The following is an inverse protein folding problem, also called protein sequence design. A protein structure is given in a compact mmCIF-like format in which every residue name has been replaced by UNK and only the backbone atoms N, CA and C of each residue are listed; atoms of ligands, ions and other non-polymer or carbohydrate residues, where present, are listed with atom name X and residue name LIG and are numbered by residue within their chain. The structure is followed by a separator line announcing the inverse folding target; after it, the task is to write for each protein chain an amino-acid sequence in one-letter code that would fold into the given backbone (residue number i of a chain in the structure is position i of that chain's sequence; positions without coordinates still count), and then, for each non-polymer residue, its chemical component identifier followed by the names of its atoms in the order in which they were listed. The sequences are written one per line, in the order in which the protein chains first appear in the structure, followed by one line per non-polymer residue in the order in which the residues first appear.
data_IF_953689375899
#
_entry.id   IF_953689375899
#
_cell.length_a   1.000
_cell.length_b   1.000
_cell.length_c   1.000
_cell.angle_alpha   90.00
_cell.angle_beta   90.00
_cell.angle_gamma   90.00
#
_symmetry.space_group_name_H-M   'P 1'
#
loop_
_entity.id
_entity.type
_entity.pdbx_description
1 polymer ?
#
# COMPACT_ATOMS: atom_id res chain seq x y z
N UNK A 1 -6.94 13.29 9.29
CA UNK A 1 -7.88 13.10 9.88
C UNK A 1 -9.03 12.32 8.45
N UNK A 2 -9.75 13.10 7.02
CA UNK A 2 -10.41 12.70 6.59
C UNK A 2 -9.82 11.50 6.00
N UNK A 3 -8.87 11.52 5.41
CA UNK A 3 -8.01 10.76 4.22
C UNK A 3 -7.65 9.33 5.10
N UNK A 4 -7.72 8.95 6.74
CA UNK A 4 -7.52 8.14 7.54
C UNK A 4 -8.30 7.35 7.95
N UNK A 5 -9.43 7.43 7.98
CA UNK A 5 -11.45 7.52 7.83
C UNK A 5 -11.27 6.62 6.51
N UNK A 6 -11.49 7.35 5.83
CA UNK A 6 -11.84 6.57 4.16
C UNK A 6 -10.95 5.68 3.83
N UNK A 7 -9.23 5.55 3.87
CA UNK A 7 -8.71 4.49 3.75
C UNK A 7 -9.04 3.31 5.06
N UNK A 8 -9.11 3.51 6.07
CA UNK A 8 -9.91 2.84 7.13
C UNK A 8 -11.20 2.14 6.42
N UNK A 9 -11.76 2.55 5.92
CA UNK A 9 -13.10 2.11 5.08
C UNK A 9 -13.11 1.09 4.20
N UNK A 10 -11.64 1.60 3.35
CA UNK A 10 -11.33 0.74 1.73
C UNK A 10 -10.96 -0.47 2.66
N UNK A 11 -9.94 -0.71 3.43
CA UNK A 11 -9.75 -1.54 4.14
C UNK A 11 -10.73 -2.58 4.42
N UNK A 12 -11.96 -2.02 5.46
CA UNK A 12 -12.78 -3.16 6.22
C UNK A 12 -13.19 -3.76 4.68
N UNK A 13 -13.98 -2.52 3.10
CA UNK A 13 -13.90 -3.45 2.28
C UNK A 13 -13.72 -4.50 1.85
N UNK A 14 -11.92 -4.77 1.51
CA UNK A 14 -11.06 -5.55 1.39
C UNK A 14 -11.30 -7.30 2.56
N UNK A 15 -11.11 -6.42 3.56
CA UNK A 15 -11.45 -7.72 4.62
C UNK A 15 -12.57 -7.83 4.62
N UNK A 16 -13.94 -7.66 4.37
CA UNK A 16 -15.49 -7.75 4.84
C UNK A 16 -15.55 -9.02 3.82
N UNK A 17 -15.16 -9.38 2.69
CA UNK A 17 -15.41 -10.51 2.18
C UNK A 17 -14.81 -11.65 3.01
N UNK A 18 -15.54 -12.75 3.20
CA UNK A 18 -14.84 -13.76 4.53
C UNK A 18 -13.96 -14.74 3.89
N UNK A 19 -13.77 -14.99 2.09
CA UNK A 19 -12.70 -15.76 1.90
C UNK A 19 -11.54 -14.69 1.93
N UNK A 20 -11.75 -13.45 1.76
CA UNK A 20 -10.28 -12.43 1.73
C UNK A 20 -10.17 -11.93 3.60
N UNK A 21 -10.98 -12.13 4.56
CA UNK A 21 -10.66 -12.04 5.43
C UNK A 21 -9.53 -13.10 6.11
N UNK A 22 -9.51 -13.99 5.77
CA UNK A 22 -9.09 -15.25 6.07
C UNK A 22 -7.67 -14.97 5.38
N UNK A 23 -7.56 -14.39 4.37
CA UNK A 23 -6.03 -13.97 3.39
C UNK A 23 -5.25 -12.51 3.99
N UNK A 24 -5.72 -11.68 4.69
CA UNK A 24 -5.58 -10.34 4.50
C UNK A 24 -4.93 -10.08 5.61
N UNK A 25 -4.72 -10.69 6.83
CA UNK A 25 -4.10 -10.25 8.14
C UNK A 25 -4.49 -9.47 8.70
N UNK A 26 -6.02 -8.97 8.29
CA UNK A 26 -6.48 -7.72 8.69
C UNK A 26 -7.49 -8.26 10.02
N UNK A 27 -7.34 -7.24 11.29
CA UNK A 27 -8.11 -7.52 12.16
C UNK A 27 -9.43 -6.21 11.88
N UNK A 28 -10.42 -6.50 11.89
CA UNK A 28 -11.25 -5.42 11.89
C UNK A 28 -12.02 -5.29 12.80
N UNK A 29 -11.95 -4.28 14.14
CA UNK A 29 -12.69 -3.75 14.75
C UNK A 29 -12.69 -2.19 14.74
N UNK A 30 -13.06 -1.31 15.84
CA UNK A 30 -12.80 -0.01 16.23
C UNK A 30 -11.72 0.70 15.44
N UNK A 31 -10.74 0.06 15.17
CA UNK A 31 -9.39 0.07 14.98
C UNK A 31 -9.14 -1.12 13.37
N UNK A 32 -8.39 -0.85 12.51
CA UNK A 32 -8.21 -1.80 11.40
C UNK A 32 -6.69 -2.13 12.08
N UNK A 33 -6.58 -3.44 12.20
CA UNK A 33 -5.49 -3.92 12.76
C UNK A 33 -4.42 -4.89 11.15
N UNK A 34 -3.38 -4.48 10.70
CA UNK A 34 -2.22 -5.05 10.02
C UNK A 34 -1.63 -6.03 10.91
N UNK A 35 -1.37 -7.42 10.32
CA UNK A 35 -0.46 -8.18 11.36
C UNK A 35 0.35 -8.86 10.09
N UNK A 36 1.79 -9.18 10.59
CA UNK A 36 2.69 -10.02 10.13
C UNK A 36 3.28 -11.34 11.06
N UNK A 37 2.51 -12.45 10.66
CA UNK A 37 2.56 -13.52 11.76
C UNK A 37 1.63 -12.53 13.04
N UNK A 38 2.18 -13.00 14.19
CA UNK A 38 1.44 -12.97 15.55
C UNK A 38 1.81 -11.19 15.85
N UNK A 39 2.39 -10.63 15.46
CA UNK A 39 2.89 -8.89 15.66
C UNK A 39 1.99 -7.75 14.59
N UNK A 40 1.73 -6.88 15.46
CA UNK A 40 0.93 -6.04 14.64
C UNK A 40 1.67 -4.99 14.01
N UNK A 41 1.83 -4.68 13.06
CA UNK A 41 2.68 -4.25 11.74
C UNK A 41 2.02 -2.43 11.93
N UNK A 42 0.56 -2.62 11.49
CA UNK A 42 0.14 -1.06 11.45
C UNK A 42 -1.38 -0.85 12.15
N UNK A 43 -2.00 0.10 12.44
CA UNK A 43 -2.90 0.11 12.89
C UNK A 43 -3.93 1.97 12.40
N UNK A 44 -4.75 1.61 12.23
CA UNK A 44 -5.28 2.89 11.23
C UNK A 44 -6.71 2.56 12.15
N UNK A 45 -7.05 3.70 12.11
CA UNK A 45 -8.84 4.41 12.53
C UNK A 45 -8.77 6.17 11.87
N UNK A 46 -10.19 6.35 12.50
CA UNK A 46 -10.25 7.75 12.07
C UNK A 46 -9.30 9.01 12.72
N UNK A 47 -8.10 8.90 13.64
CA UNK A 47 -7.79 10.00 14.39
C UNK A 47 -6.21 9.44 13.92
N UNK A 48 -5.93 8.34 13.71
CA UNK A 48 -4.34 7.42 13.66
C UNK A 48 -4.33 6.86 12.64
N UNK A 49 -2.60 6.99 12.38
CA UNK A 49 -1.91 6.20 11.72
C UNK A 49 -0.12 5.65 12.07
N UNK A 50 -0.68 4.30 12.94
CA UNK A 50 0.45 3.93 13.54
C UNK A 50 0.95 2.92 12.80
N UNK A 51 2.21 3.24 12.68
CA UNK A 51 3.61 1.47 12.23
C UNK A 51 3.91 1.55 13.69
N UNK A 52 4.08 0.21 13.80
CA UNK A 52 4.79 -0.74 15.17
C UNK A 52 4.31 0.33 16.43
N UNK A 53 2.88 0.69 16.41
CA UNK A 53 2.96 1.34 17.84
C UNK A 53 2.78 2.84 17.85
N UNK A 54 3.78 3.51 16.59
CA UNK A 54 3.75 4.98 16.93
C UNK A 54 3.66 5.57 15.71
N UNK A 55 2.87 6.52 16.18
CA UNK A 55 1.51 7.72 15.10
C UNK A 55 2.69 8.13 13.90
N UNK A 56 2.01 8.40 12.74
CA UNK A 56 2.97 8.70 11.20
C UNK A 56 1.37 9.76 10.57
N UNK A 57 1.07 9.82 11.30
CA UNK A 57 -0.07 10.65 10.63
C UNK A 57 -0.08 11.89 9.92
N UNK A 58 1.01 12.34 10.44
CA UNK A 58 1.72 13.62 10.24
C UNK A 58 2.05 13.85 8.83
N UNK A 59 3.21 12.84 8.89
CA UNK A 59 3.24 12.22 7.77
C UNK A 59 2.81 12.26 6.08
N UNK A 60 1.41 11.90 6.82
CA UNK A 60 0.46 12.18 5.29
C UNK A 60 -0.04 13.81 5.15
N UNK A 61 -0.27 14.10 6.44
CA UNK A 61 -1.09 15.55 6.01
C UNK A 61 -0.15 16.44 4.98
N UNK A 62 -1.19 16.48 3.68
CA UNK A 62 -0.86 17.56 2.86
C UNK A 62 -1.45 19.04 3.66
N UNK A 63 -1.29 20.07 3.55
CA UNK A 63 -1.35 21.34 3.36
C UNK A 63 -2.18 22.23 2.66
N UNK A 64 -3.43 21.30 2.47
CA UNK A 64 -4.38 21.92 0.89
C UNK A 64 -5.58 22.42 1.85
N UNK A 65 -6.28 23.44 1.48
CA UNK A 65 -7.64 23.98 1.56
C UNK A 65 -8.56 23.48 0.94
N UNK A 66 -7.90 22.82 -0.02
CA UNK A 66 -9.05 21.94 -1.22
C UNK A 66 -9.98 20.88 -0.44
N UNK A 67 -10.88 21.00 0.00
CA UNK A 67 -11.91 19.86 0.42
C UNK A 67 -12.10 19.10 -0.91
N UNK A 68 -11.17 18.03 -1.81
CA UNK A 68 -11.57 16.92 -2.34
C UNK A 68 -11.86 15.88 -1.69
N UNK A 69 -13.21 15.04 -2.01
CA UNK A 69 -13.37 13.79 -1.68
C UNK A 69 -13.95 13.19 -3.40
N UNK A 70 -13.04 12.21 -3.46
CA UNK A 70 -13.53 11.18 -4.65
C UNK A 70 -13.36 10.16 -4.91
N UNK A 71 -14.08 8.92 -4.04
CA UNK A 71 -13.62 7.61 -3.86
C UNK A 71 -14.60 6.64 -4.25
N UNK A 72 -14.04 5.50 -5.16
CA UNK A 72 -14.92 4.58 -5.73
C UNK A 72 -15.21 3.74 -5.23
N UNK A 73 -15.72 3.56 -3.56
CA UNK A 73 -16.03 2.72 -2.48
C UNK A 73 -16.81 1.61 -3.45
N UNK A 74 -18.31 1.60 -3.42
CA UNK A 74 -19.22 0.67 -4.38
C UNK A 74 -18.27 -0.23 -5.41
N UNK A 75 -17.27 0.85 -6.31
CA UNK A 75 -16.82 0.15 -7.50
C UNK A 75 -15.84 -1.14 -6.91
N UNK A 76 -15.60 -0.70 -5.54
CA UNK A 76 -14.21 -1.74 -4.75
C UNK A 76 -15.20 -2.62 -4.23
N UNK A 77 -15.75 -2.35 -3.92
CA UNK A 77 -16.61 -3.21 -3.04
C UNK A 77 -17.29 -4.68 -3.99
N UNK A 78 -18.10 -4.56 -5.05
CA UNK A 78 -18.35 -5.26 -6.51
C UNK A 78 -16.88 -5.60 -6.38
N UNK A 79 -15.66 -5.01 -7.25
CA UNK A 79 -14.45 -6.08 -7.76
C UNK A 79 -13.88 -6.80 -6.76
N UNK A 80 -13.54 -6.38 -5.33
CA UNK A 80 -13.64 -7.60 -4.22
C UNK A 80 -14.47 -8.78 -4.18
N UNK A 81 -15.68 -8.59 -4.27
CA UNK A 81 -16.54 -9.68 -4.65
C UNK A 81 -16.33 -10.37 -5.69
N UNK A 82 -15.94 -9.98 -7.02
CA UNK A 82 -16.06 -10.83 -7.84
C UNK A 82 -14.71 -11.42 -8.18
N UNK A 83 -13.25 -10.83 -7.25
CA UNK A 83 -12.31 -11.39 -7.36
C UNK A 83 -12.19 -12.47 -5.95
N UNK A 84 -13.27 -12.42 -5.32
CA UNK A 84 -13.00 -13.61 -3.92
C UNK A 84 -12.51 -14.98 -4.21
N UNK A 85 -12.54 -15.49 -4.82
CA UNK A 85 -12.25 -16.50 -4.84
C UNK A 85 -11.15 -17.13 -5.38
N UNK A 86 -10.45 -15.58 -6.47
CA UNK A 86 -8.86 -15.81 -6.84
C UNK A 86 -8.07 -14.81 -6.21
N UNK A 87 -8.99 -14.40 -4.67
CA UNK A 87 -7.91 -13.67 -4.16
C UNK A 87 -6.88 -14.45 -3.73
N UNK A 88 -5.80 -13.75 -3.52
CA UNK A 88 -4.18 -14.83 -2.41
C UNK A 88 -4.11 -13.92 -1.20
N UNK A 89 -3.60 -12.93 -1.09
CA UNK A 89 -3.25 -12.51 0.31
C UNK A 89 -3.29 -10.74 -0.43
N UNK A 90 -3.61 -9.85 1.25
CA UNK A 90 -2.92 -8.36 1.07
C UNK A 90 -1.56 -8.33 0.56
N UNK A 91 -0.84 -7.46 -0.07
CA UNK A 91 0.37 -7.91 -0.09
C UNK A 91 0.99 -7.14 0.75
N UNK A 92 0.73 -5.92 0.39
CA UNK A 92 1.47 -4.65 1.23
C UNK A 92 0.12 -3.57 1.45
N UNK A 93 0.55 -2.49 2.45
CA UNK A 93 -0.05 -1.58 2.10
C UNK A 93 0.44 0.03 2.58
N UNK A 94 0.94 0.93 1.73
CA UNK A 94 1.78 1.60 1.16
C UNK A 94 1.74 3.55 1.63
N UNK A 95 2.52 3.97 2.23
CA UNK A 95 2.47 5.47 1.78
C UNK A 95 3.25 6.15 1.11
N UNK A 96 3.30 6.89 0.79
CA UNK A 96 4.46 7.72 -0.22
C UNK A 96 4.17 9.51 0.36
N UNK A 97 5.58 9.61 0.82
CA UNK A 97 5.19 11.41 1.12
C UNK A 97 6.88 12.46 0.59
N UNK A 98 6.59 13.33 0.65
CA UNK A 98 7.78 14.25 0.73
C UNK A 98 8.87 14.28 1.89
N UNK A 99 9.92 14.08 2.00
CA UNK A 99 11.29 14.78 3.03
C UNK A 99 12.04 15.51 2.75
N UNK A 100 12.43 16.32 3.70
CA UNK A 100 13.60 17.53 3.50
C UNK A 100 14.85 16.36 3.24
N UNK A 101 15.06 15.51 3.89
CA UNK A 101 15.99 14.72 4.15
C UNK A 101 15.16 13.36 4.48
N UNK A 102 16.02 12.41 3.44
CA UNK A 102 15.66 11.22 3.25
C UNK A 102 16.61 10.33 4.48
N UNK A 103 17.65 10.25 4.57
CA UNK A 103 18.75 9.92 5.40
C UNK A 103 18.03 9.74 7.13
N UNK A 104 17.37 11.21 7.32
CA UNK A 104 17.55 11.51 8.56
C UNK A 104 16.04 10.31 8.69
N UNK A 105 15.14 10.63 7.55
CA UNK A 105 13.92 10.37 8.06
C UNK A 105 14.23 8.39 7.94
N UNK A 106 14.57 7.99 6.99
CA UNK A 106 15.03 6.54 7.03
C UNK A 106 15.72 6.59 8.35
N UNK A 107 16.63 6.93 9.48
CA UNK A 107 16.98 6.87 10.36
C UNK A 107 15.77 6.88 11.55
N UNK A 108 14.86 7.83 11.34
CA UNK A 108 13.52 7.80 12.27
C UNK A 108 12.63 6.46 11.90
N UNK A 109 12.55 5.92 10.93
CA UNK A 109 11.90 4.57 10.44
C UNK A 109 12.44 3.88 11.17
N UNK A 110 13.63 3.57 11.06
CA UNK A 110 14.69 2.43 11.94
C UNK A 110 14.65 2.49 13.21
N UNK A 111 14.27 3.42 14.03
CA UNK A 111 14.16 3.83 15.19
C UNK A 111 12.63 3.08 16.20
N UNK A 112 11.62 3.30 14.91
CA UNK A 112 9.96 3.35 14.71
C UNK A 112 9.67 1.30 15.21
N UNK A 113 10.81 0.62 13.92
CA UNK A 113 10.70 -0.65 13.62
C UNK A 113 11.95 -0.92 14.92
N UNK A 114 12.88 -0.60 15.24
CA UNK A 114 13.84 -1.03 16.21
C UNK A 114 12.79 -1.38 17.37
N UNK A 115 13.24 -2.80 18.01
CA UNK A 115 12.62 -3.76 19.00
C UNK A 115 11.21 -4.15 18.61
N UNK A 116 10.55 -4.54 17.57
CA UNK A 116 9.19 -4.35 17.41
C UNK A 116 9.44 -6.02 17.06
N UNK A 117 10.29 -6.76 16.23
CA UNK A 117 10.24 -8.05 16.36
C UNK A 117 10.83 -8.04 14.60
N UNK A 118 10.38 -6.66 14.14
CA UNK A 118 10.36 -6.73 12.38
C UNK A 118 11.56 -5.97 12.03
N UNK A 119 11.67 -6.39 10.86
CA UNK A 119 13.25 -6.00 10.18
C UNK A 119 12.62 -4.29 8.99
N UNK A 120 13.33 -3.51 8.79
CA UNK A 120 13.42 -2.65 7.84
C UNK A 120 13.96 -3.28 6.59
N UNK A 121 13.55 -3.31 5.35
CA UNK A 121 14.16 -3.66 4.00
C UNK A 121 14.18 -2.31 2.86
N UNK A 122 15.21 -2.34 1.76
CA UNK A 122 15.28 -1.07 0.80
C UNK A 122 15.12 -1.90 -0.46
N UNK A 123 14.36 -1.63 -1.26
CA UNK A 123 14.74 -1.37 -2.40
C UNK A 123 15.10 -1.20 -3.73
N UNK A 124 16.81 -1.36 -4.18
CA UNK A 124 17.13 -0.75 -4.80
C UNK A 124 16.78 0.31 -5.97
N UNK A 125 17.10 1.82 -5.85
CA UNK A 125 16.03 3.15 -6.63
C UNK A 125 17.49 3.34 -7.26
N UNK A 126 17.52 3.42 -8.88
CA UNK A 126 18.48 3.97 -9.65
C UNK A 126 18.01 5.90 -9.76
N UNK A 127 16.85 6.33 -8.54
CA UNK A 127 17.03 8.09 -8.49
C UNK A 127 17.11 7.60 -6.93
N UNK A 128 18.43 8.24 -6.70
CA UNK A 128 18.63 8.85 -5.32
C UNK A 128 18.20 9.89 -4.74
N UNK A 129 16.70 10.33 -5.56
CA UNK A 129 15.66 11.59 -4.54
C UNK A 129 14.74 10.90 -4.12
N UNK A 130 14.42 9.40 -4.34
CA UNK A 130 13.62 8.30 -4.02
C UNK A 130 14.11 7.00 -3.37
N UNK A 131 13.05 6.79 -2.36
CA UNK A 131 13.93 5.74 -1.51
C UNK A 131 12.55 5.19 -1.22
N UNK A 132 12.27 3.63 -1.58
CA UNK A 132 11.38 2.66 -1.23
C UNK A 132 11.77 1.69 -0.02
N UNK A 133 11.00 1.86 0.80
CA UNK A 133 11.06 0.84 2.26
C UNK A 133 10.19 0.27 2.42
N UNK A 134 10.86 -1.13 2.77
CA UNK A 134 9.11 -1.85 3.79
C UNK A 134 9.92 -2.48 4.61
N UNK A 135 8.63 -2.53 5.74
CA UNK A 135 9.04 -2.74 6.88
C UNK A 135 8.03 -3.90 7.18
N UNK A 136 8.72 -4.98 8.11
CA UNK A 136 7.74 -6.47 8.08
C UNK A 136 8.67 -7.73 8.53
N UNK A 137 8.29 -8.68 7.90
CA UNK A 137 8.77 -9.54 8.05
C UNK A 137 9.05 -10.76 6.93
N UNK A 138 10.06 -10.60 6.06
CA UNK A 138 10.44 -11.09 5.18
C UNK A 138 10.33 -13.28 4.96
N UNK A 139 11.01 -13.41 6.23
CA UNK A 139 11.15 -14.65 6.15
C UNK A 139 9.49 -15.80 6.01
N UNK A 140 8.62 -15.07 6.27
CA UNK A 140 7.22 -15.54 5.80
C UNK A 140 6.84 -14.56 4.20
N UNK A 141 7.61 -14.69 3.60
CA UNK A 141 7.04 -13.91 2.03
C UNK A 141 5.85 -13.95 1.95
N UNK A 142 4.38 -14.92 2.66
CA UNK A 142 3.30 -14.25 1.99
C UNK A 142 2.77 -13.65 3.18
N UNK A 143 3.14 -12.73 4.30
CA UNK A 143 3.25 -11.92 4.82
C UNK A 143 3.03 -10.38 4.13
N UNK A 144 1.93 -9.65 4.85
CA UNK A 144 1.94 -8.48 4.24
C UNK A 144 3.14 -7.57 4.73
N UNK A 145 3.73 -6.67 4.05
CA UNK A 145 4.57 -5.67 4.63
C UNK A 145 3.88 -4.04 4.44
N UNK A 146 4.58 -3.20 5.07
CA UNK A 146 4.08 -1.75 5.23
C UNK A 146 4.81 -0.64 4.29
N UNK A 147 5.02 -0.63 3.07
CA UNK A 147 5.64 0.21 1.94
C UNK A 147 5.86 1.86 2.67
N UNK A 148 7.03 2.03 2.64
CA UNK A 148 7.01 3.46 2.59
C UNK A 148 8.08 3.68 2.18
N UNK A 149 7.67 5.20 1.21
CA UNK A 149 8.37 5.76 -0.67
C UNK A 149 8.24 7.09 -0.11
N UNK A 150 9.36 7.44 0.51
CA UNK A 150 10.71 8.62 0.57
C UNK A 150 10.93 9.12 -0.65
N UNK A 151 10.48 10.55 -1.22
CA UNK A 151 10.93 11.19 -2.08
C UNK A 151 11.33 12.79 -1.49
N UNK A 152 12.64 12.90 -2.14
CA UNK A 152 13.01 14.72 -1.65
C UNK A 152 12.85 15.43 -2.84
N UNK A 153 12.08 16.61 -2.17
CA UNK A 153 11.72 17.44 -3.34
C UNK A 153 12.95 18.31 -3.39
N UNK A 154 13.27 18.48 -4.84
CA UNK A 154 13.89 19.77 -4.82
C UNK A 154 13.52 20.81 -6.02
N UNK A 155 12.94 21.58 -5.56
CA UNK A 155 12.18 22.65 -6.49
C UNK A 155 10.96 22.17 -7.13
N UNK A 156 10.24 21.20 -7.20
CA UNK A 156 9.10 20.89 -8.34
C UNK A 156 7.90 22.14 -7.89
N UNK A 157 7.35 22.02 -9.34
CA UNK A 157 6.14 23.53 -8.86
C UNK A 157 4.73 22.21 -8.78
N UNK A 158 4.59 21.81 -6.96
CA UNK A 158 3.26 21.69 -6.39
C UNK A 158 2.27 20.36 -7.39
N UNK A 159 2.80 19.34 -7.84
CA UNK A 159 2.17 18.52 -9.29
C UNK A 159 2.84 16.98 -9.17
N UNK A 160 3.92 17.10 -9.42
CA UNK A 160 4.38 15.57 -9.73
C UNK A 160 4.32 14.61 -8.79
N UNK A 161 4.76 14.33 -7.57
CA UNK A 161 4.65 13.79 -6.19
C UNK A 161 3.71 14.11 -4.91
N UNK A 162 2.34 14.18 -4.91
CA UNK A 162 1.16 14.07 -3.92
C UNK A 162 1.50 12.59 -3.12
N UNK A 163 1.30 13.23 -1.91
CA UNK A 163 1.46 11.61 -0.84
C UNK A 163 0.27 10.92 -1.53
N UNK A 164 0.68 9.90 -1.31
CA UNK A 164 -0.62 8.73 -1.60
C UNK A 164 -0.67 7.55 -0.73
N UNK A 165 -1.70 7.31 -0.73
CA UNK A 165 -1.88 5.83 0.31
C UNK A 165 -2.11 4.39 -1.30
N UNK A 166 -1.28 3.88 -0.56
CA UNK A 166 -1.49 2.12 -1.82
C UNK A 166 -2.17 1.21 -0.97
N UNK A 167 -2.92 0.62 -1.56
CA UNK A 167 -3.42 -1.07 -1.21
C UNK A 167 -3.17 -1.85 -2.65
N UNK A 168 -2.36 -2.85 -1.84
CA UNK A 168 -1.59 -3.85 -2.89
C UNK A 168 -2.41 -5.57 -2.68
N UNK A 169 -3.10 -5.84 -3.33
CA UNK A 169 -3.46 -7.21 -3.53
C UNK A 169 -2.66 -8.13 -4.80
N UNK A 170 -2.81 -9.77 -4.07
CA UNK A 170 -2.33 -10.73 -5.04
C UNK A 170 -3.90 -11.17 -5.29
N UNK A 171 -3.79 -11.66 -6.58
CA UNK A 171 -4.72 -12.30 -7.28
C UNK A 171 -4.30 -13.62 -8.13
N UNK A 172 -4.33 -14.93 -8.53
CA UNK A 172 -4.78 -16.08 -8.93
C UNK A 172 -4.49 -15.73 -10.86
N UNK A 173 -5.93 -14.74 -11.11
CA UNK A 173 -5.96 -14.48 -12.19
C UNK A 173 -5.07 -13.84 -13.05
N UNK A 174 -5.25 -14.73 -14.21
CA UNK A 174 -4.26 -13.87 -15.41
C UNK A 174 -4.35 -12.45 -16.01
N UNK A 175 -3.76 -11.94 -16.20
CA UNK A 175 -3.98 -10.34 -16.52
C UNK A 175 -4.94 -10.14 -17.44
N UNK A 176 -5.14 -10.72 -18.76
CA UNK A 176 -6.42 -10.10 -19.61
C UNK A 176 -7.68 -10.32 -18.86
N UNK A 177 -7.94 -11.10 -17.77
CA UNK A 177 -9.12 -11.74 -17.33
C UNK A 177 -9.22 -10.77 -15.65
N UNK A 178 -8.25 -10.34 -15.32
CA UNK A 178 -7.80 -9.12 -14.05
C UNK A 178 -8.71 -7.64 -15.21
N UNK A 179 -7.97 -7.40 -16.04
CA UNK A 179 -8.24 -6.48 -16.69
C UNK A 179 -9.31 -5.81 -16.99
N UNK A 180 -10.11 -7.16 -17.21
CA UNK A 180 -11.92 -6.91 -18.02
C UNK A 180 -12.41 -7.06 -16.65
N UNK A 181 -12.28 -7.53 -15.24
CA UNK A 181 -12.92 -7.51 -14.12
C UNK A 181 -12.68 -5.73 -13.46
N UNK A 182 -11.25 -5.32 -13.83
CA UNK A 182 -10.90 -3.41 -13.81
C UNK A 182 -11.99 -2.67 -14.16
N UNK A 183 -12.16 -3.00 -15.63
CA UNK A 183 -12.61 -2.52 -16.86
C UNK A 183 -13.93 -2.25 -16.33
N UNK A 184 -14.73 -3.32 -16.15
CA UNK A 184 -16.29 -3.31 -15.91
C UNK A 184 -16.52 -2.82 -14.92
N UNK A 185 -15.74 -2.84 -13.70
CA UNK A 185 -15.93 -2.07 -12.17
C UNK A 185 -15.83 -1.02 -12.40
N UNK A 186 -14.17 -0.48 -12.63
CA UNK A 186 -14.02 0.78 -12.65
C UNK A 186 -13.75 1.18 -14.26
N UNK A 187 -14.24 1.50 -14.97
CA UNK A 187 -14.33 1.90 -16.73
C UNK A 187 -13.06 1.57 -17.28
N UNK A 188 -12.89 2.13 -18.43
CA UNK A 188 -11.58 1.89 -19.38
C UNK A 188 -10.48 2.51 -18.82
N UNK A 189 -10.59 4.01 -18.25
CA UNK A 189 -9.58 4.91 -17.68
C UNK A 189 -8.80 4.82 -16.68
N UNK A 190 -9.50 3.27 -15.70
CA UNK A 190 -9.15 3.10 -14.53
C UNK A 190 -7.42 2.90 -14.21
N UNK A 191 -6.98 2.03 -14.94
CA UNK A 191 -5.90 1.75 -15.17
C UNK A 191 -4.75 2.84 -15.75
N UNK A 192 -4.12 2.93 -14.63
CA UNK A 192 -3.05 3.99 -14.69
C UNK A 192 -1.49 3.45 -15.43
N UNK A 193 -1.46 2.55 -15.16
CA UNK A 193 0.12 2.12 -15.31
C UNK A 193 0.10 0.08 -15.15
N UNK A 194 0.64 -0.05 -16.18
CA UNK A 194 1.07 -1.88 -16.35
C UNK A 194 2.40 -2.00 -16.48
N UNK A 195 2.41 -2.88 -15.95
CA UNK A 195 4.53 -3.53 -16.32
C UNK A 195 4.12 -4.99 -17.09
N UNK A 196 4.28 -4.89 -18.17
CA UNK A 196 4.31 -5.98 -19.30
C UNK A 196 5.96 -7.20 -18.58
N UNK A 197 6.38 -7.04 -18.24
CA UNK A 197 7.45 -7.83 -17.51
C UNK A 197 7.38 -8.57 -16.24
N UNK A 198 7.35 -10.15 -16.81
CA UNK A 198 7.01 -11.13 -15.80
C UNK A 198 8.36 -11.16 -14.93
N UNK A 199 7.99 -12.04 -13.85
CA UNK A 199 9.40 -11.71 -12.25
C UNK A 199 9.88 -10.51 -11.62
N UNK A 200 9.28 -9.23 -12.23
CA UNK A 200 10.07 -8.10 -11.21
C UNK A 200 9.54 -7.66 -10.10
N UNK A 201 8.45 -8.80 -9.58
CA UNK A 201 8.12 -8.02 -8.26
C UNK A 201 7.14 -7.28 -7.52
N UNK A 202 6.81 -6.13 -9.27
CA UNK A 202 6.29 -5.30 -8.74
C UNK A 202 4.91 -5.10 -9.24
N UNK A 203 3.93 -4.13 -8.91
CA UNK A 203 2.76 -4.36 -9.77
C UNK A 203 2.36 -4.07 -10.82
N UNK A 204 1.21 -5.10 -11.30
CA UNK A 204 0.92 -5.48 -12.77
C UNK A 204 -0.16 -4.48 -13.17
N UNK A 205 -1.04 -3.68 -11.98
CA UNK A 205 -2.11 -3.28 -12.63
C UNK A 205 -1.99 -2.39 -11.56
N UNK A 206 -2.20 -0.96 -11.97
CA UNK A 206 -2.54 0.21 -10.96
C UNK A 206 -3.30 0.97 -11.14
N UNK A 207 -4.25 1.45 -10.15
CA UNK A 207 -5.80 2.54 -10.66
C UNK A 207 -5.97 3.19 -9.26
N UNK A 208 -6.58 4.61 -9.89
CA UNK A 208 -6.47 5.69 -8.40
C UNK A 208 -7.77 4.68 -8.40
N UNK A 209 -7.73 5.04 -7.16
CA UNK A 209 -9.43 4.72 -6.28
C UNK A 209 -9.93 6.39 -6.29
N UNK A 210 -9.30 6.84 -6.38
CA UNK A 210 -9.53 8.28 -6.12
C UNK A 210 -8.75 9.42 -5.00
N UNK A 211 -9.22 10.77 -4.69
CA UNK A 211 -8.44 11.53 -3.81
C UNK A 211 -9.00 12.19 -2.77
N UNK A 212 -8.50 12.81 -1.90
CA UNK A 212 -9.09 13.01 -0.57
C UNK A 212 -7.72 14.14 0.07
N UNK A 213 -8.51 15.19 0.29
CA UNK A 213 -7.55 16.52 1.03
C UNK A 213 -6.15 16.72 -0.74
N UNK A 214 -6.58 16.12 -1.54
CA UNK A 214 -4.83 15.97 -2.19
C UNK A 214 -4.14 14.75 -2.17
N UNK A 215 -4.53 14.06 -1.12
CA UNK A 215 -3.82 12.69 -1.06
C UNK A 215 -4.64 11.81 -2.15
N UNK A 216 -3.84 10.94 -2.77
CA UNK A 216 -4.16 10.04 -3.62
C UNK A 216 -4.44 8.59 -3.32
N UNK A 217 -5.55 7.60 -3.55
CA UNK A 217 -5.31 6.50 -3.10
C UNK A 217 -5.49 5.46 -4.55
N UNK A 218 -4.34 4.75 -4.33
CA UNK A 218 -4.13 3.89 -5.49
C UNK A 218 -4.69 2.27 -4.55
N UNK A 219 -5.07 1.55 -5.67
CA UNK A 219 -5.10 0.52 -5.63
C UNK A 219 -4.22 -0.76 -6.38
N UNK A 220 -3.89 -1.27 -6.19
CA UNK A 220 -2.75 -2.15 -7.25
C UNK A 220 -3.01 -3.69 -6.70
N UNK A 221 -3.16 -4.51 -8.44
CA UNK A 221 -3.31 -5.74 -8.32
C UNK A 221 -2.54 -6.61 -9.03
N UNK A 222 -1.86 -7.58 -8.16
CA UNK A 222 -0.81 -8.61 -8.78
C UNK A 222 -1.73 -9.69 -9.59
N UNK A 223 -0.74 -10.53 -10.78
CA UNK A 223 -1.47 -11.38 -11.19
C UNK A 223 -0.28 -12.56 -10.54
N UNK A 224 -0.66 -13.96 -10.91
CA UNK A 224 0.33 -15.08 -10.69
C UNK A 224 1.52 -14.78 -11.56
N UNK A 225 1.96 -13.79 -12.39
CA UNK A 225 3.07 -13.34 -12.81
C UNK A 225 4.04 -12.64 -11.47
N UNK A 226 3.00 -11.71 -10.68
CA UNK A 226 3.91 -11.17 -9.66
C UNK A 226 4.99 -12.33 -8.64
N UNK A 227 6.00 -12.25 -8.82
CA UNK A 227 7.33 -13.26 -8.15
C UNK A 227 7.38 -12.52 -6.54
N UNK A 228 5.99 -12.17 -5.53
CA UNK A 228 6.51 -11.94 -4.61
C UNK A 228 7.71 -12.85 -3.92
N UNK A 229 7.47 -13.74 -3.86
CA UNK A 229 8.73 -14.69 -2.45
C UNK A 229 10.34 -14.29 -3.31
N UNK A 230 10.29 -13.56 -4.52
CA UNK A 230 11.32 -13.12 -4.79
C UNK A 230 11.72 -12.49 -5.08
N UNK A 231 10.45 -11.19 -4.91
CA UNK A 231 10.91 -9.46 -4.47
C UNK A 231 11.31 -9.65 -2.50
N UNK A 232 11.03 -10.73 -2.03
CA UNK A 232 10.96 -9.79 -0.18
C UNK A 232 12.41 -10.82 -0.62
N UNK A 233 12.83 -12.47 -1.23
CA UNK A 233 14.22 -12.59 -0.97
C UNK A 233 15.58 -12.25 -1.45
N UNK A 234 14.86 -11.76 -2.27
CA UNK A 234 16.46 -11.01 -3.71
C UNK A 234 16.25 -9.98 -3.88
N UNK A 235 14.93 -9.20 -4.02
CA UNK A 235 15.54 -7.69 -4.62
C UNK A 235 15.63 -6.85 -2.93
N UNK A 236 14.62 -7.44 -2.09
CA UNK A 236 14.96 -6.76 -0.89
C UNK A 236 15.63 -7.03 0.10
N UNK A 237 16.78 -5.47 0.37
CA UNK A 237 17.93 -5.58 1.19
C UNK A 237 17.74 -5.13 2.45
N UNK A 238 18.27 -6.01 3.32
CA UNK A 238 17.94 -5.22 4.83
C UNK A 238 18.89 -4.76 5.44
N UNK A 239 18.20 -3.44 5.92
CA UNK A 239 18.83 -2.68 6.19
C UNK A 239 18.38 -1.59 7.67
N UNK A 240 17.84 -2.54 9.05
CA UNK A 240 17.93 -3.12 9.82
C UNK A 240 17.21 -4.11 9.90
#
# INVERSE_FOLDING_TARGET
MQVVDEVSHLLRIIGNVHIVQIKTNLILDRSIKLFSGNIQLMEINDDKLKLCGHDILDKLLVKTDKLDKKIKTEKLENFISDIADSFLRLNHVGISYVVADIESEISSIKRIVQNTGFNLYAEPSGNPKSKWLFAGNTINWESPLFEIVLTKETNSPENLWRPHFQIDIDTSLKQEKLENYLIDCFGVDFIKWKLDIPNYGVVLEMGMLGSICGTKIYLGVGTNLRNTKYHREKLLQKIL
#
